data_IF_856257486260
#
_entry.id   IF_856257486260
#
_cell.length_a   1.000
_cell.length_b   1.000
_cell.length_c   1.000
_cell.angle_alpha   90.00
_cell.angle_beta   90.00
_cell.angle_gamma   90.00
#
_symmetry.space_group_name_H-M   'P 1'
#
loop_
_entity.id
_entity.type
_entity.pdbx_description
1 polymer ?
#
# COMPACT_ATOMS: atom_id res chain seq x y z
N UNK A 1 -27.48 53.48 20.02
CA UNK A 1 -26.00 53.52 19.77
C UNK A 1 -25.30 53.93 21.15
N UNK A 2 -25.00 52.78 21.99
CA UNK A 2 -24.47 50.96 21.48
C UNK A 2 -24.13 50.35 22.90
N UNK A 3 -24.65 49.80 22.88
CA UNK A 3 -23.61 48.21 23.28
C UNK A 3 -22.49 47.98 24.08
N UNK A 4 -22.80 47.30 25.16
CA UNK A 4 -21.97 45.84 25.69
C UNK A 4 -21.00 46.13 25.35
N UNK A 5 -19.95 46.02 26.30
CA UNK A 5 -18.72 45.17 26.76
C UNK A 5 -18.33 44.48 27.71
N UNK A 6 -18.23 42.96 28.00
CA UNK A 6 -18.11 42.26 28.62
C UNK A 6 -18.09 40.84 27.61
N UNK A 7 -17.38 40.15 27.07
CA UNK A 7 -17.31 38.70 26.88
C UNK A 7 -16.41 38.06 28.18
N UNK A 8 -17.04 37.48 28.99
CA UNK A 8 -16.97 36.37 30.10
C UNK A 8 -17.79 35.33 29.00
N UNK A 9 -16.96 34.26 28.29
CA UNK A 9 -17.15 32.73 28.23
C UNK A 9 -16.08 31.89 27.52
N UNK A 10 -15.65 31.11 27.99
CA UNK A 10 -14.89 29.75 28.01
C UNK A 10 -15.66 29.59 26.39
N UNK A 11 -14.56 29.45 25.05
CA UNK A 11 -14.61 28.85 24.23
C UNK A 11 -13.99 27.48 24.01
N UNK A 12 -14.21 26.87 24.87
CA UNK A 12 -14.40 25.36 25.06
C UNK A 12 -15.03 24.90 23.95
N UNK A 13 -15.08 25.24 22.49
CA UNK A 13 -16.06 24.92 21.53
C UNK A 13 -14.87 24.76 20.57
N UNK A 14 -14.19 23.24 20.49
CA UNK A 14 -13.96 22.39 19.68
C UNK A 14 -13.87 20.78 20.18
N UNK A 15 -14.88 20.50 20.87
CA UNK A 15 -14.54 19.36 21.08
C UNK A 15 -16.40 18.69 21.12
N UNK A 16 -16.88 19.05 20.06
CA UNK A 16 -18.58 18.53 19.89
C UNK A 16 -18.27 18.08 18.78
N UNK A 17 -17.64 17.20 18.35
CA UNK A 17 -17.26 16.49 16.72
C UNK A 17 -18.44 15.41 17.39
N UNK A 18 -19.40 15.78 16.86
CA UNK A 18 -20.37 14.86 15.64
C UNK A 18 -20.44 13.28 16.42
N UNK A 19 -20.70 12.95 17.19
CA UNK A 19 -21.52 11.71 17.87
C UNK A 19 -23.09 11.65 17.08
N UNK A 20 -23.20 11.40 15.83
CA UNK A 20 -24.29 10.19 15.02
C UNK A 20 -24.06 10.48 13.86
N UNK A 21 -23.84 9.28 13.34
CA UNK A 21 -23.91 8.30 12.08
C UNK A 21 -23.23 7.20 11.90
N UNK A 22 -23.60 6.46 13.42
CA UNK A 22 -23.42 4.74 13.06
C UNK A 22 -24.39 4.04 12.92
N UNK A 23 -24.89 3.83 11.15
CA UNK A 23 -26.09 3.00 11.63
C UNK A 23 -25.58 2.36 10.77
N UNK A 24 -26.09 0.62 11.20
CA UNK A 24 -26.27 -0.60 10.88
C UNK A 24 -25.84 -0.48 9.62
N UNK A 25 -25.21 -1.58 9.55
CA UNK A 25 -25.33 -2.93 8.53
C UNK A 25 -24.10 -3.87 9.33
N UNK A 26 -24.98 -4.97 10.58
CA UNK A 26 -24.58 -6.12 11.17
C UNK A 26 -25.43 -7.23 10.11
N UNK A 27 -25.07 -7.67 8.93
CA UNK A 27 -25.53 -8.72 8.36
C UNK A 27 -24.59 -10.13 8.24
N UNK A 28 -25.34 -11.03 9.22
CA UNK A 28 -24.23 -12.40 9.45
C UNK A 28 -23.72 -13.14 8.24
N UNK A 29 -22.59 -13.36 8.96
CA UNK A 29 -21.80 -14.79 8.11
C UNK A 29 -22.03 -15.65 7.41
N UNK A 30 -21.51 -15.81 6.40
CA UNK A 30 -20.95 -16.86 5.72
C UNK A 30 -19.68 -17.72 5.67
N UNK A 31 -19.39 -18.57 6.40
CA UNK A 31 -18.19 -19.13 6.80
C UNK A 31 -18.24 -20.21 6.06
N UNK A 32 -17.14 -19.89 5.04
CA UNK A 32 -16.57 -21.06 4.01
C UNK A 32 -15.27 -21.52 4.60
N UNK A 33 -15.49 -22.18 5.77
CA UNK A 33 -14.40 -23.31 5.39
C UNK A 33 -13.99 -23.90 4.02
N UNK A 34 -12.61 -23.61 3.67
CA UNK A 34 -11.69 -25.20 3.05
C UNK A 34 -10.61 -24.89 2.55
N UNK A 35 -9.87 -24.95 2.43
CA UNK A 35 -8.79 -24.90 1.61
C UNK A 35 -7.64 -23.91 1.63
N UNK A 36 -6.38 -24.40 1.90
CA UNK A 36 -4.97 -23.26 2.18
C UNK A 36 -4.45 -22.80 1.24
N UNK A 37 -4.38 -21.07 1.79
CA UNK A 37 -4.65 -19.66 1.34
C UNK A 37 -4.73 -18.98 1.92
N UNK A 38 -3.65 -18.18 2.20
CA UNK A 38 -3.59 -16.97 3.78
C UNK A 38 -5.03 -16.37 3.68
N UNK A 39 -5.04 -16.58 4.95
CA UNK A 39 -6.21 -15.91 5.49
C UNK A 39 -6.33 -14.02 5.75
N UNK A 40 -6.70 -13.61 4.64
CA UNK A 40 -7.16 -12.07 4.62
C UNK A 40 -7.97 -12.25 5.51
N UNK A 41 -7.56 -11.79 6.78
CA UNK A 41 -8.09 -11.14 7.98
C UNK A 41 -8.86 -9.82 7.81
N UNK A 42 -10.00 -9.60 6.89
CA UNK A 42 -10.83 -8.91 7.09
C UNK A 42 -10.86 -7.96 8.54
N UNK A 43 -9.86 -7.77 9.15
CA UNK A 43 -10.22 -7.31 10.27
C UNK A 43 -11.03 -6.07 10.28
N UNK A 44 -11.99 -6.33 10.91
CA UNK A 44 -12.77 -5.28 12.05
C UNK A 44 -12.03 -4.26 12.61
N UNK A 45 -12.19 -3.27 12.41
CA UNK A 45 -11.59 -2.03 13.00
C UNK A 45 -9.97 -1.79 13.95
N UNK A 46 -9.32 -2.29 13.23
CA UNK A 46 -7.75 -1.41 13.38
C UNK A 46 -6.52 -1.08 12.22
N UNK A 47 -6.53 0.03 12.41
CA UNK A 47 -5.52 0.74 11.26
C UNK A 47 -4.32 -0.58 11.66
N UNK A 48 -3.84 -0.76 9.95
CA UNK A 48 -2.87 -1.51 9.77
C UNK A 48 -1.63 -0.34 10.01
N UNK A 49 -1.31 -0.92 10.95
CA UNK A 49 0.74 0.02 11.55
C UNK A 49 1.97 -1.10 11.28
N UNK A 50 1.78 -1.48 10.49
CA UNK A 50 3.27 -2.38 11.18
C UNK A 50 3.51 -2.83 9.08
N UNK A 51 5.31 -2.59 8.50
CA UNK A 51 5.00 -3.10 7.45
C UNK A 51 5.29 -4.24 7.17
N UNK A 52 5.30 -5.34 7.90
CA UNK A 52 5.44 -6.81 8.40
C UNK A 52 3.91 -7.16 7.58
N UNK A 53 3.28 -6.65 7.76
CA UNK A 53 1.35 -7.19 7.52
C UNK A 53 0.78 -6.75 5.74
N UNK A 54 0.02 -7.78 5.49
CA UNK A 54 -0.24 -7.79 4.34
C UNK A 54 -0.89 -6.75 3.95
N UNK A 55 -0.78 -5.93 2.74
CA UNK A 55 -1.62 -5.31 2.11
C UNK A 55 -2.43 -4.69 0.79
N UNK A 56 -3.27 -4.36 0.71
CA UNK A 56 -4.06 -4.45 -0.34
C UNK A 56 -3.65 -3.16 -1.09
N UNK A 57 -3.82 -3.89 -3.03
CA UNK A 57 -3.47 -2.70 -3.70
C UNK A 57 -4.17 -3.26 -5.10
N UNK A 58 -4.33 -1.95 -5.96
CA UNK A 58 -4.64 -2.33 -7.53
C UNK A 58 -3.79 -2.22 -8.28
N UNK A 59 -3.86 -2.92 -9.80
CA UNK A 59 -2.32 -3.33 -10.14
C UNK A 59 -3.45 -3.20 -12.02
N UNK A 60 -2.85 -2.84 -12.68
CA UNK A 60 -3.23 -2.86 -14.20
C UNK A 60 -2.83 -4.44 -14.38
N UNK A 61 -4.38 -5.35 -14.83
CA UNK A 61 -4.46 -6.87 -15.17
C UNK A 61 -3.01 -7.16 -15.75
N UNK A 62 -2.66 -6.34 -17.35
CA UNK A 62 -2.03 -6.85 -18.14
C UNK A 62 -0.33 -6.71 -17.46
N UNK A 63 0.02 -6.49 -16.00
CA UNK A 63 0.81 -5.67 -15.49
C UNK A 63 1.17 -7.03 -14.40
N UNK A 64 0.20 -7.62 -13.66
CA UNK A 64 -0.02 -8.64 -12.88
C UNK A 64 0.79 -10.18 -13.02
N UNK A 65 1.75 -10.14 -13.06
CA UNK A 65 2.74 -11.18 -13.07
C UNK A 65 2.86 -12.39 -11.58
N UNK A 66 2.04 -13.26 -12.04
CA UNK A 66 1.57 -14.35 -11.14
C UNK A 66 2.94 -15.19 -10.24
N UNK A 67 2.99 -15.25 -8.96
CA UNK A 67 3.67 -15.77 -8.57
C UNK A 67 5.23 -14.89 -8.23
N UNK A 68 4.89 -13.77 -9.13
CA UNK A 68 6.30 -12.59 -9.11
C UNK A 68 6.44 -11.91 -7.72
N UNK A 69 7.88 -11.62 -7.32
CA UNK A 69 7.64 -10.64 -6.45
C UNK A 69 8.30 -9.13 -6.72
N UNK A 70 8.45 -8.15 -6.26
CA UNK A 70 8.61 -7.36 -6.45
C UNK A 70 9.69 -6.19 -5.67
N UNK A 71 10.08 -5.35 -5.64
CA UNK A 71 10.60 -3.93 -5.03
C UNK A 71 9.65 -2.58 -5.41
N UNK A 72 9.51 -1.81 -4.63
CA UNK A 72 9.09 -0.63 -4.77
C UNK A 72 10.39 0.50 -4.88
N UNK A 73 10.20 0.91 -6.65
CA UNK A 73 11.30 1.68 -7.18
C UNK A 73 11.28 3.20 -7.17
N UNK A 74 10.45 3.63 -6.51
CA UNK A 74 10.01 5.01 -6.56
C UNK A 74 9.43 5.68 -5.29
N UNK A 75 9.70 7.18 -4.97
CA UNK A 75 8.43 7.91 -3.80
C UNK A 75 7.12 7.64 -4.57
N UNK A 76 6.28 7.92 -3.61
CA UNK A 76 4.92 8.92 -4.15
C UNK A 76 5.14 9.28 -5.70
N UNK A 77 4.30 8.69 -6.81
CA UNK A 77 3.86 9.50 -8.12
C UNK A 77 2.90 10.44 -8.00
N UNK A 78 2.69 11.85 -7.93
CA UNK A 78 1.98 12.54 -7.61
C UNK A 78 0.70 12.84 -9.22
N UNK A 79 0.51 11.89 -9.59
CA UNK A 79 -0.14 10.83 -10.82
C UNK A 79 -1.00 10.17 -9.92
N UNK A 80 -2.12 10.58 -10.38
CA UNK A 80 -3.52 9.19 -10.13
C UNK A 80 -4.70 9.25 -11.94
N UNK A 81 -4.20 7.99 -12.24
CA UNK A 81 -4.94 7.53 -13.27
C UNK A 81 -6.06 7.81 -13.48
N UNK A 82 -6.82 8.27 -14.07
CA UNK A 82 -8.67 9.26 -13.93
C UNK A 82 -9.79 7.53 -14.64
N UNK A 83 -9.76 6.80 -13.80
CA UNK A 83 -10.75 5.70 -14.24
C UNK A 83 -11.89 5.96 -13.10
N UNK A 84 -12.84 6.08 -13.79
CA UNK A 84 -14.02 6.46 -13.02
C UNK A 84 -14.56 5.50 -12.61
N UNK A 85 -14.03 3.98 -12.11
CA UNK A 85 -14.68 2.87 -11.42
C UNK A 85 -13.66 3.27 -10.01
N UNK A 86 -12.64 3.64 -10.14
CA UNK A 86 -11.79 4.40 -8.90
C UNK A 86 -12.49 5.61 -7.80
N UNK A 87 -12.80 6.17 -8.49
CA UNK A 87 -13.94 7.16 -7.64
C UNK A 87 -14.65 7.17 -7.16
N UNK A 88 -15.42 6.01 -7.27
CA UNK A 88 -16.60 5.79 -6.86
C UNK A 88 -16.51 4.49 -6.17
N UNK A 89 -15.62 3.53 -5.78
CA UNK A 89 -14.79 3.00 -5.22
C UNK A 89 -14.69 2.84 -3.26
N UNK A 90 -14.53 1.86 -2.65
CA UNK A 90 -14.04 1.78 -1.61
C UNK A 90 -12.13 1.90 -1.43
N UNK A 91 -11.87 2.22 -2.47
CA UNK A 91 -10.20 2.54 -2.87
C UNK A 91 -9.66 3.76 -3.86
N UNK A 92 -10.68 5.15 -2.50
CA UNK A 92 -10.78 6.35 -3.50
C UNK A 92 -9.19 7.41 -3.63
N UNK A 93 -8.75 6.89 -1.98
CA UNK A 93 -7.46 7.74 -1.47
C UNK A 93 -6.19 6.40 -1.66
N UNK A 94 -5.67 6.93 -2.88
CA UNK A 94 -4.50 5.76 -3.10
C UNK A 94 -2.84 6.69 -3.41
N UNK A 95 -1.82 5.92 -3.29
CA UNK A 95 -0.82 6.41 -3.72
C UNK A 95 -0.52 5.47 -5.29
N UNK A 96 0.45 6.58 -6.01
CA UNK A 96 0.68 5.56 -7.21
C UNK A 96 2.15 5.37 -6.81
N UNK A 97 2.87 3.96 -7.02
CA UNK A 97 4.12 3.72 -7.00
C UNK A 97 4.61 3.19 -7.99
N UNK A 98 5.96 3.13 -8.77
CA UNK A 98 6.83 2.36 -9.19
C UNK A 98 7.18 1.07 -8.54
N UNK A 99 6.64 -0.17 -9.43
CA UNK A 99 7.26 -1.42 -8.72
C UNK A 99 8.03 -1.73 -9.89
N UNK A 100 9.29 -2.68 -9.52
CA UNK A 100 10.14 -3.72 -10.34
C UNK A 100 9.80 -5.12 -10.24
N UNK A 101 9.62 -5.59 -11.07
CA UNK A 101 9.12 -7.22 -10.86
C UNK A 101 10.61 -7.65 -11.01
N UNK A 102 11.31 -8.59 -10.06
CA UNK A 102 12.42 -9.56 -10.04
C UNK A 102 12.80 -10.25 -10.92
N UNK A 103 11.14 -10.93 -11.67
CA UNK A 103 11.89 -11.83 -12.21
C UNK A 103 12.10 -11.24 -14.10
N UNK A 104 11.36 -10.52 -14.08
CA UNK A 104 11.86 -9.74 -15.44
C UNK A 104 12.06 -8.57 -15.97
N UNK A 105 12.29 -8.06 -14.90
CA UNK A 105 13.27 -6.31 -14.45
C UNK A 105 11.91 -5.00 -14.78
N UNK A 106 10.90 -5.77 -15.67
CA UNK A 106 9.94 -4.42 -15.72
C UNK A 106 9.29 -3.83 -14.79
N UNK A 107 9.44 -2.37 -14.93
CA UNK A 107 8.91 -1.11 -14.14
C UNK A 107 7.33 -1.04 -14.62
N UNK A 108 6.42 -1.37 -13.84
CA UNK A 108 5.13 -0.84 -13.72
C UNK A 108 4.60 0.45 -12.80
N UNK A 109 3.27 0.77 -13.16
CA UNK A 109 2.41 1.35 -12.02
C UNK A 109 2.06 0.03 -10.68
N UNK A 110 1.74 0.62 -9.85
CA UNK A 110 1.23 0.14 -9.00
C UNK A 110 0.12 1.67 -7.82
N UNK A 111 -1.13 1.13 -7.51
CA UNK A 111 -2.11 2.01 -6.77
C UNK A 111 -1.95 1.05 -5.42
N UNK A 112 -1.33 2.08 -4.05
CA UNK A 112 -1.69 1.30 -3.37
C UNK A 112 -2.44 2.56 -2.10
N UNK A 113 -2.76 1.49 -1.08
CA UNK A 113 -3.74 2.37 -0.14
C UNK A 113 -2.57 3.64 0.24
N UNK A 114 -3.61 5.22 0.62
CA UNK A 114 -2.68 6.07 0.92
C UNK A 114 -2.31 6.03 2.56
N UNK A 115 -3.08 4.90 2.88
CA UNK A 115 -2.38 4.51 4.60
C UNK A 115 -1.80 3.75 4.86
N UNK A 116 -1.29 3.10 3.36
CA UNK A 116 -0.19 1.69 3.61
C UNK A 116 1.14 2.29 4.27
N UNK A 117 1.67 1.68 5.52
CA UNK A 117 2.80 2.24 5.71
C UNK A 117 3.64 1.37 5.04
N UNK A 118 5.14 1.56 4.20
CA UNK A 118 5.83 1.08 3.07
C UNK A 118 6.93 1.32 3.99
N UNK A 119 7.30 2.56 4.27
CA UNK A 119 8.48 2.69 5.17
C UNK A 119 8.53 4.62 4.18
N UNK A 120 10.22 4.40 4.03
CA UNK A 120 10.36 5.82 3.32
C UNK A 120 11.15 5.59 2.27
N UNK A 121 11.08 6.11 0.95
CA UNK A 121 12.12 6.00 -0.33
C UNK A 121 13.40 6.73 -0.12
N UNK A 122 14.28 5.70 -0.35
CA UNK A 122 15.57 6.70 -0.23
C UNK A 122 15.80 7.08 -1.71
N UNK A 123 16.02 8.51 -1.92
CA UNK A 123 16.54 8.78 -3.37
C UNK A 123 17.73 8.40 -4.17
N UNK A 124 18.58 8.23 -2.89
CA UNK A 124 20.35 7.97 -3.20
C UNK A 124 20.37 6.08 -3.27
N UNK A 125 19.41 5.53 -3.41
CA UNK A 125 19.26 3.90 -3.31
C UNK A 125 18.22 3.75 -4.74
N UNK A 126 17.66 4.65 -4.71
CA UNK A 126 16.10 4.41 -5.74
C UNK A 126 15.72 3.61 -5.47
N UNK A 127 14.82 2.80 -4.69
CA UNK A 127 14.14 2.14 -3.77
C UNK A 127 13.66 2.76 -2.56
N UNK A 128 12.79 1.75 -1.88
CA UNK A 128 12.23 1.37 -0.64
C UNK A 128 13.27 0.83 -0.32
N UNK A 129 14.38 1.35 0.91
CA UNK A 129 14.82 -0.19 1.84
C UNK A 129 14.37 -0.61 2.66
N UNK A 130 14.50 -2.22 3.45
CA UNK A 130 14.18 -2.51 4.22
C UNK A 130 14.30 -1.51 5.90
N UNK A 131 13.14 -2.13 6.24
CA UNK A 131 13.02 -1.33 7.68
C UNK A 131 14.03 -1.72 9.09
N UNK A 132 14.75 -2.81 8.88
CA UNK A 132 15.47 -3.46 10.13
C UNK A 132 17.13 -2.31 9.59
N UNK A 133 17.53 -2.18 10.88
CA UNK A 133 18.64 -0.86 11.07
C UNK A 133 19.67 -1.57 10.10
N UNK A 134 20.31 -0.98 9.38
CA UNK A 134 21.67 -1.10 8.25
C UNK A 134 21.88 -1.74 7.61
N UNK A 135 20.72 -2.22 6.99
CA UNK A 135 20.19 -3.09 5.46
C UNK A 135 19.95 -1.59 4.97
N UNK A 136 21.01 -1.48 3.40
CA UNK A 136 20.45 -0.91 2.67
C UNK A 136 20.07 -1.70 1.15
N UNK A 137 19.59 -2.74 1.35
CA UNK A 137 18.72 -3.49 0.38
C UNK A 137 17.16 -3.43 0.21
N UNK A 138 16.86 -3.28 -0.66
CA UNK A 138 15.53 -3.14 -0.92
C UNK A 138 14.53 -3.93 -0.29
N UNK A 139 13.38 -3.35 0.09
CA UNK A 139 12.42 -4.20 0.44
C UNK A 139 11.51 -5.06 -0.33
N UNK A 140 11.61 -6.43 0.05
CA UNK A 140 10.59 -7.59 -1.19
C UNK A 140 9.37 -7.88 -0.75
N UNK A 141 8.76 -7.77 -1.73
CA UNK A 141 7.46 -8.50 -1.45
C UNK A 141 6.59 -9.23 -2.56
N UNK A 142 5.75 -10.26 -2.22
CA UNK A 142 5.09 -10.99 -3.22
C UNK A 142 3.58 -10.69 -3.27
N UNK A 143 3.26 -10.72 -4.78
CA UNK A 143 2.09 -10.65 -4.82
C UNK A 143 0.86 -11.50 -5.46
N UNK A 144 -0.11 -11.64 -4.75
CA UNK A 144 -1.13 -12.66 -4.22
C UNK A 144 -2.23 -11.66 -5.54
N UNK A 145 -2.93 -12.08 -6.58
CA UNK A 145 -4.13 -11.92 -7.09
C UNK A 145 -5.03 -12.20 -5.97
N UNK A 146 -6.29 -11.37 -5.91
CA UNK A 146 -7.35 -11.44 -5.43
C UNK A 146 -8.53 -12.41 -6.94
N UNK A 147 -9.49 -13.42 -6.43
CA UNK A 147 -10.32 -13.76 -7.47
C UNK A 147 -10.94 -12.99 -7.62
N UNK A 148 -11.65 -12.08 -6.97
CA UNK A 148 -12.61 -11.16 -8.01
C UNK A 148 -12.01 -9.69 -8.45
N UNK A 149 -12.50 -9.20 -9.71
CA UNK A 149 -11.80 -8.38 -10.41
C UNK A 149 -12.50 -7.30 -9.71
N UNK A 150 -11.73 -6.10 -9.63
CA UNK A 150 -12.19 -4.64 -9.02
C UNK A 150 -13.36 -4.22 -9.63
N UNK A 151 -14.37 -4.28 -9.10
CA UNK A 151 -15.41 -3.71 -9.25
C UNK A 151 -16.01 -3.99 -10.47
N UNK A 152 -17.01 -3.89 -11.67
CA UNK A 152 -16.89 -3.82 -13.19
C UNK A 152 -15.83 -3.78 -14.33
N UNK A 153 -14.69 -3.02 -13.78
CA UNK A 153 -13.39 -2.74 -14.17
C UNK A 153 -12.31 -4.24 -14.80
N UNK A 154 -12.66 -4.52 -15.76
CA UNK A 154 -11.70 -5.86 -16.38
C UNK A 154 -10.31 -5.30 -16.51
N UNK A 155 -9.87 -3.92 -16.61
CA UNK A 155 -8.50 -3.47 -16.64
C UNK A 155 -7.76 -3.39 -15.45
N UNK A 156 -8.58 -3.45 -14.05
CA UNK A 156 -7.71 -3.68 -12.98
C UNK A 156 -8.15 -4.94 -12.13
N UNK A 157 -7.19 -5.44 -11.67
CA UNK A 157 -6.86 -6.68 -10.34
C UNK A 157 -6.82 -5.59 -8.88
N UNK A 158 -7.50 -6.41 -8.28
CA UNK A 158 -7.42 -6.32 -6.79
C UNK A 158 -5.82 -7.30 -6.39
N UNK A 159 -5.15 -6.67 -5.62
CA UNK A 159 -4.16 -7.75 -5.11
C UNK A 159 -4.06 -7.17 -4.01
N UNK A 160 -3.09 -8.25 -3.12
CA UNK A 160 -2.32 -8.11 -1.69
C UNK A 160 -0.79 -8.71 -1.75
N UNK A 161 -0.36 -7.55 -1.55
CA UNK A 161 1.06 -8.06 -1.18
C UNK A 161 1.78 -7.98 0.02
N UNK A 162 1.98 -8.79 0.41
CA UNK A 162 3.25 -9.51 1.49
C UNK A 162 4.85 -9.15 1.74
N UNK A 163 5.40 -8.73 2.30
CA UNK A 163 6.58 -8.74 2.50
C UNK A 163 7.03 -10.31 2.72
N UNK A 164 8.38 -10.72 1.97
CA UNK A 164 8.57 -12.07 2.37
C UNK A 164 9.41 -12.16 3.35
N UNK A 165 9.90 -13.24 3.71
CA UNK A 165 11.32 -13.74 4.78
C UNK A 165 12.79 -13.18 4.35
N UNK A 166 13.27 -12.21 5.40
CA UNK A 166 14.75 -11.85 4.46
C UNK A 166 15.58 -12.89 3.86
N UNK A 167 15.54 -14.25 4.45
CA UNK A 167 16.19 -15.28 4.04
C UNK A 167 15.80 -15.83 2.63
N UNK A 168 14.55 -15.69 2.00
CA UNK A 168 14.34 -15.51 0.60
C UNK A 168 14.44 -14.15 0.06
N UNK A 169 14.03 -12.96 0.44
CA UNK A 169 14.41 -11.85 0.29
C UNK A 169 16.20 -11.76 -0.31
N UNK A 170 17.02 -12.23 0.54
CA UNK A 170 18.75 -12.13 0.27
C UNK A 170 18.69 -13.05 -0.83
N UNK A 171 18.21 -14.85 -0.91
CA UNK A 171 18.51 -15.59 -2.06
C UNK A 171 18.21 -14.93 -3.41
N UNK A 172 16.98 -13.99 -3.03
CA UNK A 172 16.35 -13.65 -4.85
C UNK A 172 17.38 -12.46 -5.24
N UNK A 173 18.04 -11.77 -4.48
CA UNK A 173 18.45 -10.50 -4.54
C UNK A 173 20.02 -10.94 -4.58
N UNK A 174 20.73 -11.46 -4.39
CA UNK A 174 22.05 -12.43 -4.43
C UNK A 174 22.41 -12.79 -5.74
N UNK A 175 20.81 -13.12 -6.70
CA UNK A 175 21.18 -13.21 -7.96
C UNK A 175 20.95 -11.99 -9.14
N UNK A 176 20.40 -11.32 -8.57
CA UNK A 176 20.10 -9.71 -9.32
C UNK A 176 20.44 -8.67 -8.75
N UNK A 177 22.10 -8.02 -9.24
CA UNK A 177 23.14 -7.07 -8.54
C UNK A 177 22.20 -5.54 -9.12
N UNK A 178 21.12 -5.32 -9.68
CA UNK A 178 20.15 -4.20 -10.16
C UNK A 178 20.29 -3.36 -9.17
N UNK A 179 20.03 -3.34 -7.73
CA UNK A 179 20.36 -2.37 -6.27
C UNK A 179 21.37 -2.40 -5.75
N UNK A 180 22.57 -2.89 -6.33
CA UNK A 180 23.69 -3.05 -5.77
C UNK A 180 24.89 -1.63 -6.29
N UNK A 181 24.20 -1.12 -7.78
CA UNK A 181 25.07 -0.07 -8.47
C UNK A 181 25.39 0.90 -8.11
N UNK A 182 24.69 1.78 -7.22
CA UNK A 182 24.97 3.16 -7.08
C UNK A 182 25.40 3.58 -5.85
N UNK A 183 26.18 2.54 -5.06
CA UNK A 183 26.92 2.83 -3.90
C UNK A 183 28.38 2.46 -3.92
N UNK A 184 28.81 2.34 -5.67
CA UNK A 184 30.57 2.44 -6.06
C UNK A 184 30.55 3.57 -6.92
N UNK A 185 29.55 4.58 -7.69
CA UNK A 185 29.73 5.22 -8.91
C UNK A 185 29.74 7.02 -8.26
N UNK A 186 30.52 6.71 -6.69
CA UNK A 186 30.89 8.41 -6.54
C UNK A 186 32.64 8.77 -6.85
N UNK A 187 33.03 8.22 -8.17
CA UNK A 187 34.75 8.32 -8.69
C UNK A 187 34.57 8.39 -10.13
N UNK A 188 34.36 9.26 -10.79
CA UNK A 188 35.45 9.67 -11.99
C UNK A 188 35.19 11.41 -12.61
#
# INVERSE_FOLDING_TARGET
MDRESLPTTDNEESTRRKFMKQSAAATAGMALVGGGAGTATAQDGGIIDSPDEAWGALIFANNFHPEARFAIVSGVVEWSPNYGDVQDSWFTDYNTYYIRWLNTGEIVPLFISEDTNLGQYNADLGYIPEPEEGDDRPQVFEMNREWTPFSDNPQLATVNANPISDEVAQSILENDDWWRSDATNGGN
#
